data_IF_588812202956
#
_entry.id   IF_588812202956
#
_cell.length_a   1.000
_cell.length_b   1.000
_cell.length_c   1.000
_cell.angle_alpha   90.00
_cell.angle_beta   90.00
_cell.angle_gamma   90.00
#
_symmetry.space_group_name_H-M   'P 1'
#
loop_
_entity.id
_entity.type
_entity.pdbx_description
1 polymer ?
#
# COMPACT_ATOMS: atom_id res chain seq x y z
N UNK A 1 -22.33 23.51 4.12
CA UNK A 1 -21.52 22.39 3.56
C UNK A 1 -21.25 21.90 5.45
N UNK A 2 -21.74 20.66 5.32
CA UNK A 2 -21.21 20.04 6.62
C UNK A 2 -19.71 20.05 7.28
N UNK A 3 -19.44 20.19 8.15
CA UNK A 3 -17.84 19.92 8.66
C UNK A 3 -17.85 18.69 8.91
N UNK A 4 -17.79 17.70 8.29
CA UNK A 4 -17.21 16.54 8.54
C UNK A 4 -16.18 16.10 9.63
N UNK A 5 -16.50 16.18 10.64
CA UNK A 5 -14.74 16.06 11.56
C UNK A 5 -13.72 15.15 11.09
N UNK A 6 -12.65 15.29 10.45
CA UNK A 6 -11.62 14.38 10.24
C UNK A 6 -10.67 13.88 10.79
N UNK A 7 -10.69 12.79 11.93
CA UNK A 7 -9.68 12.40 12.37
C UNK A 7 -8.72 11.24 11.92
N UNK A 8 -7.46 11.71 12.43
CA UNK A 8 -6.02 10.81 11.74
C UNK A 8 -5.58 10.69 13.23
N UNK A 9 -5.45 9.01 13.34
CA UNK A 9 -4.30 8.53 14.57
C UNK A 9 -3.47 7.76 13.90
N UNK A 10 -2.17 7.82 14.65
CA UNK A 10 -0.62 7.51 14.19
C UNK A 10 -0.67 6.16 14.96
N UNK A 11 -0.28 4.82 14.71
CA UNK A 11 -0.14 4.04 15.41
C UNK A 11 1.78 3.34 15.01
N UNK A 12 2.81 3.32 15.75
CA UNK A 12 4.11 2.68 15.85
C UNK A 12 3.98 1.51 15.52
N UNK A 13 2.94 0.50 16.77
CA UNK A 13 2.27 -0.61 16.83
C UNK A 13 1.42 -1.19 16.03
N UNK A 14 1.75 -2.17 15.30
CA UNK A 14 0.00 -3.35 14.08
C UNK A 14 -0.48 -3.56 15.54
N UNK A 15 -0.09 -4.24 16.59
CA UNK A 15 -1.58 -4.73 17.59
C UNK A 15 -1.85 -3.29 18.31
N UNK A 16 -1.92 -2.00 18.30
CA UNK A 16 -2.13 -0.76 19.11
C UNK A 16 -3.62 -0.32 17.98
N UNK A 17 -3.19 -0.67 16.43
CA UNK A 17 -4.32 -0.40 15.81
C UNK A 17 -5.63 -1.09 16.26
N UNK A 18 -6.95 -0.25 15.98
CA UNK A 18 -8.17 -0.66 16.69
C UNK A 18 -8.85 -1.61 15.89
N UNK A 19 -9.34 -2.78 16.23
CA UNK A 19 -9.93 -3.58 15.99
C UNK A 19 -11.08 -3.82 14.96
N UNK A 20 -11.89 -2.21 14.99
CA UNK A 20 -12.94 -1.96 13.99
C UNK A 20 -11.96 -1.23 13.13
N UNK A 21 -10.60 -0.97 12.57
CA UNK A 21 -9.94 -0.85 11.33
C UNK A 21 -9.75 -2.23 10.82
N UNK A 22 -9.26 -3.01 11.94
CA UNK A 22 -9.37 -4.39 11.06
C UNK A 22 -10.42 -5.17 10.45
N UNK A 23 -11.82 -4.73 10.84
CA UNK A 23 -13.08 -5.52 10.33
C UNK A 23 -13.29 -4.49 9.19
N UNK A 24 -12.88 -3.49 8.97
CA UNK A 24 -12.96 -2.60 7.81
C UNK A 24 -12.24 -2.96 6.59
N UNK A 25 -10.81 -3.77 7.01
CA UNK A 25 -10.12 -4.21 5.63
C UNK A 25 -10.61 -5.05 5.94
N UNK A 26 -10.80 -6.20 6.35
CA UNK A 26 -11.49 -7.20 6.49
C UNK A 26 -12.48 -7.57 5.28
N UNK A 27 -13.77 -6.43 5.30
CA UNK A 27 -14.53 -6.46 5.38
C UNK A 27 -14.48 -6.13 3.46
N UNK A 28 -13.50 -5.41 3.06
CA UNK A 28 -12.60 -5.04 1.86
C UNK A 28 -11.35 -5.35 1.33
N UNK A 29 -11.13 -6.82 1.51
CA UNK A 29 -10.19 -7.54 1.51
C UNK A 29 -9.65 -7.88 -0.09
N UNK A 30 -10.44 -7.30 -0.85
CA UNK A 30 -9.68 -7.76 -2.01
C UNK A 30 -9.34 -6.48 -2.39
N UNK A 31 -9.54 -5.08 -1.74
CA UNK A 31 -8.72 -3.90 -1.94
C UNK A 31 -8.22 -3.33 -1.05
N UNK A 32 -8.10 -4.71 0.07
CA UNK A 32 -7.06 -4.11 1.15
C UNK A 32 -5.79 -5.09 1.61
N UNK A 33 -5.84 -6.02 -0.22
CA UNK A 33 -4.75 -7.04 -0.25
C UNK A 33 -3.37 -6.33 -0.09
N UNK A 34 -3.12 -5.14 -0.33
CA UNK A 34 -1.48 -4.28 -0.20
C UNK A 34 -1.38 -4.06 1.17
N UNK A 35 -2.43 -4.27 1.83
CA UNK A 35 -2.18 -3.65 4.00
C UNK A 35 -2.37 -4.96 4.99
N UNK A 36 -3.95 -5.27 4.53
CA UNK A 36 -4.20 -5.91 5.62
C UNK A 36 -3.32 -7.14 5.58
N UNK A 37 -2.71 -8.14 4.89
CA UNK A 37 -1.68 -8.97 4.81
C UNK A 37 -0.58 -8.91 5.90
N UNK A 38 -0.06 -7.61 5.41
CA UNK A 38 1.52 -6.81 6.37
C UNK A 38 0.67 -6.45 7.82
N UNK A 39 -0.14 -5.90 7.57
CA UNK A 39 -1.45 -5.74 9.20
C UNK A 39 -1.31 -6.63 10.05
N UNK A 40 -1.62 -7.90 9.65
CA UNK A 40 -1.93 -9.22 10.40
C UNK A 40 -0.85 -9.54 10.63
N UNK A 41 -0.41 -9.95 9.31
CA UNK A 41 1.47 -10.68 10.07
C UNK A 41 2.23 -9.29 10.72
N UNK A 42 2.22 -8.21 11.23
CA UNK A 42 3.08 -7.58 12.24
C UNK A 42 2.43 -7.86 13.16
N UNK A 43 0.69 -7.83 13.60
CA UNK A 43 0.32 -8.09 14.71
C UNK A 43 0.88 -9.67 15.13
N UNK A 44 0.60 -10.60 14.65
CA UNK A 44 1.17 -11.92 14.94
C UNK A 44 2.47 -11.94 15.49
N UNK A 45 3.42 -11.18 14.69
CA UNK A 45 4.85 -11.23 15.31
C UNK A 45 5.15 -10.27 16.54
N UNK A 46 4.18 -9.04 16.73
CA UNK A 46 4.32 -8.56 17.93
C UNK A 46 3.08 -9.19 19.25
N UNK A 47 2.51 -9.93 18.81
CA UNK A 47 2.33 -10.68 19.92
C UNK A 47 3.08 -11.73 20.05
N UNK A 48 3.94 -12.18 19.67
CA UNK A 48 4.66 -13.52 19.56
C UNK A 48 6.03 -12.82 20.33
N UNK A 49 5.81 -11.50 20.95
CA UNK A 49 6.91 -10.81 21.48
C UNK A 49 7.94 -9.73 20.65
N UNK A 50 8.03 -10.41 19.44
CA UNK A 50 9.09 -9.53 18.38
C UNK A 50 8.73 -8.17 18.15
N UNK A 51 9.82 -7.08 18.49
CA UNK A 51 9.27 -5.98 18.83
C UNK A 51 9.51 -5.17 17.17
N UNK A 52 8.34 -4.24 16.80
CA UNK A 52 8.30 -3.94 15.63
C UNK A 52 9.19 -2.75 15.25
N UNK A 53 9.40 -2.54 13.83
CA UNK A 53 10.78 -1.88 13.23
C UNK A 53 10.70 -0.35 13.82
N UNK A 54 11.64 0.09 13.35
CA UNK A 54 11.39 1.81 14.72
C UNK A 54 11.22 2.48 13.55
N UNK A 55 11.09 2.41 12.82
CA UNK A 55 10.45 3.31 11.00
C UNK A 55 9.01 2.91 10.90
N UNK A 56 8.23 2.10 11.59
CA UNK A 56 7.06 1.91 11.08
C UNK A 56 6.09 2.40 11.49
N UNK A 57 4.92 2.99 10.95
CA UNK A 57 3.71 3.28 11.20
C UNK A 57 2.59 2.78 10.41
N UNK A 58 1.09 3.34 11.33
CA UNK A 58 -0.04 2.75 10.61
C UNK A 58 -0.67 4.30 10.90
N UNK A 59 -1.30 4.70 9.37
CA UNK A 59 -2.55 5.64 9.34
C UNK A 59 -3.37 5.33 9.83
N UNK A 60 -4.15 5.95 10.08
CA UNK A 60 -5.70 5.45 10.03
C UNK A 60 -6.65 7.14 10.22
N UNK A 61 -7.32 7.75 9.27
CA UNK A 61 -8.22 8.35 8.65
C UNK A 61 -9.88 8.21 8.87
N UNK A 62 -10.15 8.49 9.48
CA UNK A 62 -11.73 8.20 9.64
C UNK A 62 -12.29 9.61 9.66
N UNK A 63 -13.89 9.55 9.44
CA UNK A 63 -15.01 11.21 9.50
C UNK A 63 -16.00 10.24 9.93
N UNK A 64 -16.96 11.26 11.03
CA UNK A 64 -18.23 11.10 11.40
C UNK A 64 -18.87 10.84 9.56
N UNK A 65 -19.94 9.60 9.38
CA UNK A 65 -21.05 9.87 8.36
C UNK A 65 -22.48 10.60 9.44
N UNK A 66 -23.06 10.52 8.43
CA UNK A 66 -24.78 11.37 7.63
C UNK A 66 -25.19 10.66 9.74
N UNK A 67 -24.77 10.00 10.07
CA UNK A 67 -25.95 9.01 11.35
C UNK A 67 -24.37 9.18 12.97
N UNK A 68 -23.94 10.24 12.58
CA UNK A 68 -22.81 10.47 13.39
C UNK A 68 -21.62 9.31 13.97
N UNK A 69 -21.41 8.29 13.20
CA UNK A 69 -20.87 6.97 13.32
C UNK A 69 -19.76 7.14 13.03
N UNK A 70 -18.64 6.81 13.88
CA UNK A 70 -17.08 7.06 12.78
C UNK A 70 -17.03 5.77 11.79
N UNK A 71 -16.52 6.29 10.93
CA UNK A 71 -16.52 5.35 9.81
C UNK A 71 -14.68 5.29 9.18
N UNK A 72 -14.20 4.49 8.82
CA UNK A 72 -12.39 4.32 8.34
C UNK A 72 -12.90 4.67 7.29
N UNK A 73 -12.29 5.89 6.64
CA UNK A 73 -12.23 6.48 5.43
C UNK A 73 -10.77 6.03 4.71
N UNK A 74 -10.13 6.20 5.41
CA UNK A 74 -8.19 5.51 4.76
C UNK A 74 -7.05 4.86 5.67
N UNK A 75 -6.66 4.12 5.25
CA UNK A 75 -5.53 3.14 5.94
C UNK A 75 -4.88 2.94 5.20
N UNK A 76 -3.20 4.11 5.91
CA UNK A 76 -1.80 3.74 5.14
C UNK A 76 -0.79 3.16 6.09
N UNK A 77 0.00 2.30 5.49
CA UNK A 77 0.95 1.82 5.77
C UNK A 77 2.59 2.28 5.48
N UNK A 78 3.47 2.73 6.59
CA UNK A 78 5.16 2.73 6.04
C UNK A 78 5.44 1.63 6.92
N UNK A 79 5.75 0.96 6.47
CA UNK A 79 6.20 -0.33 7.30
C UNK A 79 7.64 -0.83 6.70
N UNK A 80 8.37 -1.38 7.37
CA UNK A 80 9.59 -2.69 6.65
C UNK A 80 9.94 -3.79 6.62
N UNK A 81 9.78 -4.03 5.74
CA UNK A 81 10.32 -5.68 5.21
C UNK A 81 11.28 -6.27 5.98
N UNK A 82 11.68 -7.61 5.31
CA UNK A 82 12.87 -8.15 6.04
C UNK A 82 14.08 -7.89 5.05
N UNK A 83 14.08 -7.44 3.62
CA UNK A 83 14.74 -6.75 2.86
C UNK A 83 15.46 -5.33 2.84
N UNK A 84 13.88 -4.77 3.13
CA UNK A 84 14.06 -2.94 2.97
C UNK A 84 12.72 -3.08 3.23
N UNK A 85 12.88 -0.99 3.53
CA UNK A 85 11.65 -0.25 3.60
C UNK A 85 10.74 -0.53 2.81
N UNK A 86 9.44 -1.02 2.63
CA UNK A 86 8.38 -1.04 2.04
C UNK A 86 7.88 0.71 1.78
N UNK A 87 7.26 1.08 0.82
CA UNK A 87 6.74 2.21 -0.29
C UNK A 87 5.41 2.71 0.55
N UNK A 88 5.02 3.80 0.98
CA UNK A 88 3.74 3.60 1.58
C UNK A 88 2.61 3.27 0.52
N UNK A 89 1.52 2.55 1.41
CA UNK A 89 0.38 2.05 0.43
C UNK A 89 -0.69 2.79 1.60
N UNK A 90 -1.56 2.82 0.51
CA UNK A 90 -3.30 3.62 0.57
C UNK A 90 -4.03 1.83 0.35
N UNK A 91 -5.28 2.11 1.61
CA UNK A 91 -6.04 1.37 1.47
C UNK A 91 -7.69 2.23 1.61
N UNK A 92 -8.29 1.95 0.66
CA UNK A 92 -9.72 3.09 1.25
C UNK A 92 -10.93 1.94 1.67
N UNK A 93 -11.69 1.77 2.00
CA UNK A 93 -13.93 1.06 2.22
C UNK A 93 -14.02 1.36 1.20
N UNK A 94 -14.06 3.08 0.67
CA UNK A 94 -15.07 3.80 -0.23
C UNK A 94 -14.61 3.30 -2.00
N UNK A 95 -15.83 2.91 -2.86
CA UNK A 95 -16.20 3.00 -3.27
C UNK A 95 -15.31 4.24 -4.48
N UNK A 96 -14.72 3.28 -5.65
CA UNK A 96 -13.85 4.67 -6.30
C UNK A 96 -14.87 6.21 -6.74
N UNK A 97 -15.64 6.16 -6.91
CA UNK A 97 -16.95 6.98 -7.35
C UNK A 97 -17.28 8.00 -6.09
N UNK A 98 -16.92 8.12 -4.73
CA UNK A 98 -16.73 8.66 -3.76
C UNK A 98 -15.38 9.18 -3.69
N UNK A 99 -14.62 9.21 -4.38
CA UNK A 99 -13.06 9.42 -3.72
C UNK A 99 -13.10 10.95 -5.12
N UNK A 100 -13.82 11.82 -4.41
CA UNK A 100 -14.05 12.97 -5.24
C UNK A 100 -12.93 13.68 -4.77
N UNK A 101 -12.84 14.92 -5.58
CA UNK A 101 -11.32 15.71 -5.11
C UNK A 101 -12.09 16.61 -3.90
N UNK A 102 -12.93 17.36 -3.64
CA UNK A 102 -13.94 17.71 -2.22
C UNK A 102 -13.86 16.52 -1.46
N UNK A 103 -13.63 15.25 -1.17
CA UNK A 103 -13.63 14.20 -0.32
C UNK A 103 -12.35 14.13 0.39
N UNK A 104 -11.55 14.29 -1.05
CA UNK A 104 -10.15 13.20 -0.80
C UNK A 104 -9.22 14.40 -0.14
N UNK A 105 -9.37 15.42 -0.75
CA UNK A 105 -7.81 16.64 -0.33
C UNK A 105 -8.37 17.38 1.32
N UNK A 106 -9.28 17.55 1.99
CA UNK A 106 -9.34 17.89 2.82
C UNK A 106 -8.64 16.53 4.05
N UNK A 107 -8.87 15.03 3.55
CA UNK A 107 -8.01 14.30 4.43
C UNK A 107 -7.25 14.30 4.17
N UNK A 108 -6.40 14.79 2.64
CA UNK A 108 -5.16 14.12 2.61
C UNK A 108 -4.06 15.07 3.30
N UNK A 109 -4.75 16.72 3.68
CA UNK A 109 -4.16 17.73 4.21
C UNK A 109 -3.75 17.21 5.87
N UNK A 110 -5.16 16.87 6.09
CA UNK A 110 -4.85 15.90 7.59
C UNK A 110 -3.91 15.20 7.91
N UNK A 111 -3.83 14.02 6.89
CA UNK A 111 -3.26 13.05 6.95
C UNK A 111 -1.41 13.62 6.75
N UNK A 112 -1.35 14.63 5.97
CA UNK A 112 0.43 14.50 5.87
C UNK A 112 0.84 15.74 6.98
N UNK A 113 -0.23 16.48 7.75
CA UNK A 113 -0.20 17.49 8.79
C UNK A 113 -0.16 16.48 10.12
N UNK A 114 -0.65 15.34 10.23
CA UNK A 114 0.10 14.37 11.26
C UNK A 114 1.17 13.74 10.80
N UNK A 115 1.15 13.49 9.84
CA UNK A 115 2.78 12.58 9.55
C UNK A 115 3.96 13.57 9.60
N UNK A 116 3.74 15.02 9.22
CA UNK A 116 4.83 16.22 9.36
C UNK A 116 5.01 16.17 10.97
N UNK A 117 3.83 15.77 11.74
CA UNK A 117 4.42 15.88 13.10
C UNK A 117 5.24 14.78 13.74
N UNK A 118 5.00 13.47 13.03
CA UNK A 118 6.01 12.86 13.53
C UNK A 118 7.37 12.84 13.51
N UNK A 119 8.06 11.78 14.10
CA UNK A 119 9.86 11.56 14.30
C UNK A 119 9.79 10.74 12.70
N UNK A 120 9.14 10.24 12.22
CA UNK A 120 9.87 9.90 10.78
C UNK A 120 10.01 10.72 9.30
N UNK A 121 11.71 10.16 9.40
CA UNK A 121 11.94 11.04 8.35
C UNK A 121 11.55 10.94 6.97
N UNK A 122 11.60 12.15 5.96
CA UNK A 122 10.38 12.31 5.43
C UNK A 122 11.05 11.35 3.89
N UNK A 123 12.14 10.80 3.72
CA UNK A 123 12.81 9.98 2.61
C UNK A 123 11.79 8.77 3.08
N UNK A 124 11.10 8.12 4.54
CA UNK A 124 10.50 7.19 4.50
C UNK A 124 9.30 7.22 3.41
N UNK A 125 8.94 8.07 2.90
CA UNK A 125 7.68 8.55 1.76
C UNK A 125 8.57 9.17 0.85
N UNK A 126 9.27 8.09 -0.01
CA UNK A 126 9.76 7.77 -1.17
C UNK A 126 9.04 7.05 -2.34
N UNK A 127 7.89 6.48 -2.27
CA UNK A 127 7.17 6.05 -3.48
C UNK A 127 5.27 5.84 -2.34
N UNK A 128 4.61 6.17 -3.07
CA UNK A 128 3.40 6.16 -2.30
C UNK A 128 2.24 5.06 -3.91
N UNK A 129 1.97 4.33 -3.30
CA UNK A 129 0.97 2.87 -3.78
C UNK A 129 -0.09 3.17 -3.55
N UNK A 130 -1.62 3.22 -4.02
CA UNK A 130 -2.98 3.16 -4.09
C UNK A 130 -3.78 3.81 -5.20
N UNK A 131 -5.05 3.71 -4.75
CA UNK A 131 -5.81 4.27 -5.73
C UNK A 131 -5.39 5.42 -6.64
N UNK A 132 -4.96 5.43 -7.56
CA UNK A 132 -4.74 7.39 -8.37
C UNK A 132 -4.80 8.63 -7.95
N UNK A 133 -5.70 8.42 -7.74
CA UNK A 133 -6.51 9.88 -7.76
C UNK A 133 -6.07 10.20 -6.12
N UNK A 134 -5.70 8.89 -4.97
CA UNK A 134 -4.92 8.83 -3.61
C UNK A 134 -4.04 9.17 -3.67
N UNK A 135 -3.49 8.43 -4.22
CA UNK A 135 -1.80 8.69 -4.62
C UNK A 135 -1.45 10.17 -4.72
N UNK A 136 -1.74 10.72 -5.92
CA UNK A 136 -1.43 12.10 -6.96
C UNK A 136 -2.16 12.79 -5.63
N UNK A 137 -3.00 13.16 -5.01
CA UNK A 137 -3.57 14.09 -3.93
C UNK A 137 -2.21 14.01 -2.47
N UNK A 138 -2.25 12.88 -2.46
CA UNK A 138 -1.49 12.86 -1.39
C UNK A 138 0.20 13.33 -1.76
N UNK A 139 0.70 13.24 -2.55
CA UNK A 139 2.02 13.17 -3.55
C UNK A 139 1.85 15.02 -3.49
N UNK A 140 1.14 15.63 -4.18
CA UNK A 140 1.12 17.02 -3.88
C UNK A 140 0.91 17.94 -2.58
N UNK A 141 0.24 17.12 -1.74
CA UNK A 141 -0.53 17.53 -0.60
C UNK A 141 1.83 17.55 0.61
N UNK A 142 1.84 16.17 0.24
CA UNK A 142 3.03 15.81 1.20
C UNK A 142 4.84 16.90 0.26
N UNK A 143 4.63 17.32 -1.24
CA UNK A 143 5.09 17.87 -1.64
C UNK A 143 5.10 19.54 -1.11
N UNK A 144 4.41 19.87 -0.69
CA UNK A 144 3.98 21.41 -0.15
C UNK A 144 4.85 21.76 1.17
N UNK A 145 3.83 20.59 1.70
CA UNK A 145 4.43 20.50 3.20
C UNK A 145 6.07 19.88 3.65
N UNK A 146 6.11 19.35 2.71
CA UNK A 146 7.85 18.66 3.30
C UNK A 146 9.05 19.27 1.73
N UNK A 147 8.49 20.40 0.91
CA UNK A 147 9.36 20.40 -0.35
C UNK A 147 10.02 19.36 -1.53
N UNK A 148 9.42 17.90 -0.50
CA UNK A 148 10.25 17.03 -1.88
C UNK A 148 9.55 17.04 -3.10
N UNK A 149 9.76 17.32 -4.29
CA UNK A 149 9.80 17.27 -5.70
C UNK A 149 9.11 15.75 -5.94
N UNK A 150 8.43 16.10 -6.16
CA UNK A 150 7.57 14.69 -7.50
C UNK A 150 8.45 14.40 -8.56
N UNK A 151 8.87 13.74 -8.47
CA UNK A 151 10.68 13.51 -9.45
C UNK A 151 9.94 13.52 -10.96
N UNK A 152 8.01 12.86 -11.41
CA UNK A 152 7.46 12.60 -12.25
C UNK A 152 5.98 12.89 -12.45
N UNK A 153 5.09 13.60 -13.38
CA UNK A 153 4.24 13.81 -13.77
C UNK A 153 3.58 12.30 -13.94
N UNK A 154 4.24 11.80 -14.88
CA UNK A 154 3.78 10.33 -14.70
C UNK A 154 4.03 9.32 -13.91
N UNK A 155 3.23 8.13 -13.03
CA UNK A 155 3.22 7.21 -12.25
C UNK A 155 4.55 6.74 -12.77
N UNK A 156 5.62 5.90 -11.94
CA UNK A 156 6.53 5.37 -12.21
C UNK A 156 6.20 4.01 -12.10
N UNK A 157 5.08 3.51 -11.44
CA UNK A 157 4.47 1.86 -11.68
C UNK A 157 2.83 2.36 -11.94
N UNK A 158 2.26 1.90 -13.06
CA UNK A 158 0.70 2.18 -13.33
C UNK A 158 0.61 0.26 -12.83
N UNK A 159 -0.05 0.06 -11.84
CA UNK A 159 -0.55 -1.63 -10.95
C UNK A 159 -2.19 -1.16 -12.04
N UNK A 160 -2.56 -2.33 -11.53
CA UNK A 160 -4.02 -2.84 -11.64
C UNK A 160 -3.86 -4.03 -10.66
N UNK A 161 -5.03 -3.58 -9.98
CA UNK A 161 -5.44 -4.63 -8.61
C UNK A 161 -6.09 -5.41 -9.14
N UNK A 162 -5.96 -6.94 -9.15
CA UNK A 162 -6.77 -8.23 -10.08
C UNK A 162 -7.18 -9.04 -9.13
N UNK A 163 -8.28 -9.63 -8.94
CA UNK A 163 -9.04 -10.49 -8.29
C UNK A 163 -9.33 -11.79 -8.57
N UNK A 164 -9.26 -12.94 -8.62
CA UNK A 164 -9.92 -13.98 -8.78
C UNK A 164 -11.33 -14.42 -7.98
N UNK A 165 -12.19 -14.77 -8.40
CA UNK A 165 -13.49 -15.46 -7.69
C UNK A 165 -13.55 -16.50 -8.09
N UNK A 166 -14.24 -17.46 -7.21
CA UNK A 166 -14.41 -18.90 -7.83
C UNK A 166 -15.55 -18.94 -9.31
N UNK A 167 -16.12 -17.53 -9.33
CA UNK A 167 -16.99 -17.65 -10.38
C UNK A 167 -16.52 -16.53 -11.87
N UNK A 168 -15.22 -16.48 -11.84
CA UNK A 168 -14.33 -15.38 -12.88
C UNK A 168 -13.28 -16.78 -13.05
N UNK A 169 -13.19 -17.64 -12.23
CA UNK A 169 -12.49 -18.80 -12.40
C UNK A 169 -12.86 -19.23 -13.71
N UNK A 170 -11.25 -19.76 -14.82
CA UNK A 170 -11.76 -20.48 -15.87
C UNK A 170 -10.85 -20.87 -16.10
N UNK A 171 -11.42 -22.36 -15.45
CA UNK A 171 -10.22 -23.53 -16.37
C UNK A 171 -9.83 -23.89 -17.67
N UNK A 172 -9.44 -22.56 -18.05
CA UNK A 172 -8.77 -22.29 -19.93
C UNK A 172 -7.40 -23.61 -19.66
N UNK A 173 -7.51 -24.51 -20.43
CA UNK A 173 -6.30 -24.69 -20.83
C UNK A 173 -5.56 -23.99 -21.56
N UNK A 174 -4.14 -24.13 -21.28
CA UNK A 174 -3.19 -22.82 -21.54
C UNK A 174 -3.32 -22.78 -23.45
N UNK A 175 -3.75 -21.29 -24.00
CA UNK A 175 -3.54 -21.49 -25.51
C UNK A 175 -2.04 -20.82 -25.62
N UNK A 176 -0.81 -22.24 -25.42
CA UNK A 176 0.34 -22.33 -25.89
C UNK A 176 0.49 -22.19 -27.31
N UNK A 177 0.94 -21.54 -27.91
CA UNK A 177 1.73 -21.71 -29.31
C UNK A 177 1.46 -23.29 -29.50
N UNK A 178 1.36 -24.36 -30.19
CA UNK A 178 1.03 -25.38 -30.71
C UNK A 178 2.89 -26.32 -31.23
N UNK A 179 3.66 -25.11 -30.65
CA UNK A 179 4.77 -25.49 -30.61
C UNK A 179 5.44 -25.61 -29.51
N UNK A 180 5.40 -25.48 -28.64
CA UNK A 180 5.50 -25.31 -26.98
C UNK A 180 4.91 -26.40 -25.91
N UNK A 181 5.71 -27.24 -25.72
CA UNK A 181 4.88 -27.85 -24.64
C UNK A 181 5.61 -27.46 -23.18
N UNK A 182 4.81 -27.67 -22.28
CA UNK A 182 5.61 -27.08 -20.99
C UNK A 182 5.05 -28.12 -19.73
N UNK A 183 5.40 -28.15 -18.38
CA UNK A 183 5.46 -29.24 -17.71
C UNK A 183 5.13 -28.64 -16.07
N UNK A 184 4.11 -28.30 -15.65
CA UNK A 184 3.94 -27.30 -13.77
C UNK A 184 4.40 -28.74 -13.48
N UNK A 185 5.84 -29.16 -12.93
CA UNK A 185 6.33 -29.61 -11.59
C UNK A 185 6.66 -29.18 -10.42
N UNK A 186 6.57 -29.65 -9.33
CA UNK A 186 7.41 -28.87 -8.32
C UNK A 186 8.93 -28.48 -8.93
N UNK A 187 9.69 -27.10 -8.06
CA UNK A 187 10.92 -27.27 -8.10
C UNK A 187 12.03 -28.13 -7.62
N UNK A 188 12.71 -28.36 -8.33
CA UNK A 188 14.20 -29.14 -7.84
C UNK A 188 15.34 -28.25 -8.03
N UNK A 189 16.25 -28.39 -7.05
CA UNK A 189 17.36 -28.55 -7.32
C UNK A 189 18.48 -28.35 -8.46
N UNK A 190 17.85 -29.00 -9.82
CA UNK A 190 18.45 -28.72 -11.13
C UNK A 190 17.60 -27.38 -11.99
N UNK A 191 16.52 -26.55 -11.18
CA UNK A 191 15.98 -25.18 -11.56
C UNK A 191 17.12 -24.65 -11.30
N UNK A 192 17.98 -24.64 -10.35
CA UNK A 192 18.79 -22.97 -9.62
C UNK A 192 19.31 -22.46 -10.48
N UNK A 193 19.74 -23.24 -11.74
CA UNK A 193 20.75 -22.48 -12.71
C UNK A 193 20.19 -21.00 -13.43
N UNK A 194 19.08 -22.07 -14.01
CA UNK A 194 17.95 -21.09 -14.91
C UNK A 194 17.10 -20.13 -14.28
N UNK A 195 16.83 -20.60 -12.76
CA UNK A 195 16.15 -19.47 -11.95
C UNK A 195 17.27 -17.97 -11.49
N UNK A 196 18.30 -18.59 -11.21
CA UNK A 196 19.55 -17.52 -11.21
C UNK A 196 19.70 -16.65 -12.48
N UNK A 197 19.24 -17.39 -13.82
CA UNK A 197 19.73 -16.83 -15.08
C UNK A 197 18.29 -15.45 -15.20
N UNK A 198 17.07 -16.30 -14.89
CA UNK A 198 15.50 -15.53 -15.31
C UNK A 198 15.73 -14.22 -14.10
N UNK A 199 16.24 -14.09 -12.49
CA UNK A 199 16.48 -13.47 -11.71
C UNK A 199 17.25 -12.20 -12.38
N UNK A 200 18.94 -12.62 -12.85
CA UNK A 200 19.75 -11.82 -13.10
C UNK A 200 19.17 -11.15 -14.83
N UNK A 201 18.65 -11.91 -15.41
CA UNK A 201 17.62 -10.55 -16.56
C UNK A 201 17.13 -9.91 -16.28
N UNK A 202 15.73 -10.24 -15.25
CA UNK A 202 15.30 -9.15 -14.25
C UNK A 202 15.85 -7.96 -13.81
N UNK A 203 16.87 -8.28 -12.85
CA UNK A 203 17.38 -7.25 -12.25
C UNK A 203 18.62 -6.61 -13.24
N UNK A 204 18.95 -6.90 -14.81
CA UNK A 204 19.60 -6.18 -15.69
C UNK A 204 18.81 -5.38 -16.44
N UNK A 205 17.52 -5.74 -16.90
CA UNK A 205 16.82 -4.82 -17.18
C UNK A 205 16.28 -4.21 -16.60
N UNK A 206 16.50 -3.63 -15.08
CA UNK A 206 16.06 -2.84 -14.50
C UNK A 206 16.31 -1.78 -14.45
N UNK A 207 15.15 -0.58 -14.74
CA UNK A 207 16.30 0.57 -14.40
C UNK A 207 16.75 0.73 -13.74
N UNK A 208 18.16 1.41 -13.30
CA UNK A 208 18.98 1.62 -12.07
C UNK A 208 18.53 3.09 -11.41
N UNK A 209 18.51 2.43 -9.88
CA UNK A 209 18.12 3.50 -9.12
C UNK A 209 19.61 4.12 -8.78
N UNK A 210 19.82 5.29 -9.81
CA UNK A 210 20.68 6.43 -9.31
C UNK A 210 19.90 7.62 -8.21
N UNK A 211 20.05 7.32 -7.13
CA UNK A 211 20.06 8.12 -5.80
C UNK A 211 21.02 9.20 -6.49
N UNK A 212 20.00 10.72 -6.86
CA UNK A 212 20.94 11.46 -7.21
C UNK A 212 21.15 12.69 -5.76
N UNK A 213 21.91 12.26 -5.37
CA UNK A 213 22.60 12.82 -4.22
C UNK A 213 22.73 14.41 -4.80
N UNK A 214 22.15 15.28 -3.52
CA UNK A 214 22.19 17.06 -3.87
C UNK A 214 23.75 17.17 -3.29
#
# INVERSE_FOLDING_TARGET
MSSNHIQVAIFDHANAVPPHVLTALEKNEPNANCILPTLQKSRQLESSGQRPPRRQMWVVCSSKNSAGQMMVDFVLSITEGNIDSYPLFFSTSLPVRQLTQDFVVPRMQEIVKALANTSIPVERVYAVYGPDTLAKVFAKCWTTATGVANLSNAPYYAAKLSFCTRGSFRDRPVNIRGDFTFEIRPANVNDIPQIAQCNYGFAADGASFHMIAP
#
